data_IF_753192070345
#
_entry.id   IF_753192070345
#
_cell.length_a   1.000
_cell.length_b   1.000
_cell.length_c   1.000
_cell.angle_alpha   90.00
_cell.angle_beta   90.00
_cell.angle_gamma   90.00
#
_symmetry.space_group_name_H-M   'P 1'
#
loop_
_entity.id
_entity.type
_entity.pdbx_description
1 polymer ?
#
# COMPACT_ATOMS: atom_id res chain seq x y z
N UNK A 1 13.99 15.98 -11.01
CA UNK A 1 14.30 15.68 -9.14
C UNK A 1 14.25 14.70 -8.85
N UNK A 2 14.70 13.65 -8.23
CA UNK A 2 14.20 12.05 -8.33
C UNK A 2 13.39 12.24 -6.88
N UNK A 3 12.12 11.67 -7.22
CA UNK A 3 10.82 11.59 -6.03
C UNK A 3 11.91 10.66 -4.87
N UNK A 4 11.90 11.78 -3.53
CA UNK A 4 12.12 10.42 -2.94
C UNK A 4 11.27 9.60 -1.90
N UNK A 5 11.22 8.33 -2.55
CA UNK A 5 9.61 7.55 -2.69
C UNK A 5 10.29 6.24 -1.88
N UNK A 6 10.75 6.08 -0.81
CA UNK A 6 11.45 5.14 -0.35
C UNK A 6 10.37 3.84 0.51
N UNK A 7 9.44 4.49 1.15
CA UNK A 7 8.26 4.01 2.07
C UNK A 7 6.76 4.60 1.65
N UNK A 8 5.80 3.85 2.40
CA UNK A 8 4.33 4.18 2.05
C UNK A 8 4.24 5.31 2.98
N UNK A 9 4.90 5.91 3.62
CA UNK A 9 4.62 7.20 4.50
C UNK A 9 5.15 8.45 3.01
N UNK A 10 6.11 8.40 2.47
CA UNK A 10 6.83 9.27 1.73
C UNK A 10 5.87 9.30 0.43
N UNK A 11 5.94 8.44 -0.08
CA UNK A 11 4.52 7.67 -1.22
C UNK A 11 3.05 8.69 -0.83
N UNK A 12 2.78 8.16 0.19
CA UNK A 12 1.49 9.11 1.16
C UNK A 12 1.38 10.43 0.71
N UNK A 13 2.78 11.01 1.51
CA UNK A 13 3.08 12.83 1.19
C UNK A 13 3.37 13.18 0.10
N UNK A 14 4.21 12.30 -1.04
CA UNK A 14 4.65 12.63 -2.40
C UNK A 14 2.65 12.77 -2.98
N UNK A 15 2.42 11.86 -3.06
CA UNK A 15 0.76 12.07 -4.00
C UNK A 15 0.11 13.44 -2.84
N UNK A 16 0.22 13.80 -2.03
CA UNK A 16 -0.67 14.51 -1.18
C UNK A 16 -0.25 15.90 -2.13
N UNK A 17 0.98 15.83 -2.42
CA UNK A 17 1.21 17.33 -2.84
C UNK A 17 0.39 17.67 -4.47
N UNK A 18 0.22 16.22 -5.23
CA UNK A 18 -0.56 16.32 -6.41
C UNK A 18 -1.83 16.07 -6.56
N UNK A 19 -2.74 17.55 -7.09
CA UNK A 19 -3.81 17.08 -7.44
C UNK A 19 -4.54 15.94 -7.98
N UNK A 20 -5.78 15.48 -6.90
CA UNK A 20 -6.31 14.58 -7.49
C UNK A 20 -6.04 13.05 -7.39
N UNK A 21 -4.64 12.41 -6.63
CA UNK A 21 -3.94 11.84 -6.14
C UNK A 21 -4.41 11.04 -5.45
N UNK A 22 -4.57 11.81 -4.01
CA UNK A 22 -4.97 11.15 -2.99
C UNK A 22 -6.12 12.18 -2.01
N UNK A 23 -6.91 11.20 -1.78
CA UNK A 23 -8.32 11.91 -0.82
C UNK A 23 -7.96 11.11 0.44
N UNK A 24 -8.03 11.94 1.38
CA UNK A 24 -8.17 11.15 3.38
C UNK A 24 -9.69 11.53 3.75
N UNK A 25 -9.89 10.52 4.30
CA UNK A 25 -11.26 11.16 5.39
C UNK A 25 -11.14 10.74 7.06
N UNK A 26 -11.21 11.11 7.43
CA UNK A 26 -11.52 11.00 9.44
C UNK A 26 -12.84 10.99 9.57
N UNK A 27 -13.70 10.62 8.58
CA UNK A 27 -15.33 9.64 8.50
C UNK A 27 -15.09 8.30 9.01
N UNK A 28 -15.54 7.72 10.21
CA UNK A 28 -15.51 6.45 10.67
C UNK A 28 -16.05 5.93 9.44
N UNK A 29 -15.52 4.67 8.81
CA UNK A 29 -15.86 3.73 8.06
C UNK A 29 -15.85 2.31 8.70
N UNK A 30 -16.74 1.26 8.72
CA UNK A 30 -16.92 0.07 9.10
C UNK A 30 -16.01 -0.90 8.53
N UNK A 31 -14.75 -1.39 8.40
CA UNK A 31 -13.37 -2.63 7.75
C UNK A 31 -14.46 -3.54 6.84
N UNK A 32 -16.03 -3.82 7.91
CA UNK A 32 -16.13 -4.88 6.80
C UNK A 32 -17.07 -4.51 5.29
N UNK A 33 -16.89 -4.39 4.17
CA UNK A 33 -17.25 -4.21 3.13
C UNK A 33 -17.82 -2.59 2.59
N UNK A 34 -17.66 -2.02 4.09
CA UNK A 34 -18.09 0.01 3.80
C UNK A 34 -16.79 0.46 3.19
N UNK A 35 -16.02 0.16 3.55
CA UNK A 35 -14.34 0.58 3.31
C UNK A 35 -14.35 0.80 1.64
N UNK A 36 -13.87 -0.67 1.37
CA UNK A 36 -13.81 -0.93 -0.36
C UNK A 36 -15.51 -0.33 -0.85
N UNK A 37 -16.66 -0.54 -0.55
CA UNK A 37 -17.60 0.38 -1.01
C UNK A 37 -17.44 1.60 -1.56
N UNK A 38 -16.74 2.50 -0.49
CA UNK A 38 -16.37 4.20 -0.27
C UNK A 38 -15.19 4.32 -1.54
N UNK A 39 -13.81 3.01 -1.71
CA UNK A 39 -13.24 3.38 -2.25
C UNK A 39 -13.76 3.10 -3.90
N UNK A 40 -14.31 1.51 -4.10
CA UNK A 40 -14.69 1.84 -5.10
C UNK A 40 -15.60 2.88 -5.59
N UNK A 41 -16.22 3.34 -5.12
CA UNK A 41 -17.37 4.91 -5.53
C UNK A 41 -16.46 5.89 -5.66
N UNK A 42 -15.33 6.06 -4.95
CA UNK A 42 -14.86 7.42 -5.06
C UNK A 42 -13.75 7.33 -6.03
N UNK A 43 -12.51 6.44 -5.70
CA UNK A 43 -11.48 6.06 -6.40
C UNK A 43 -11.41 5.11 -7.38
N UNK A 44 -12.39 4.42 -7.61
CA UNK A 44 -12.65 3.22 -8.93
C UNK A 44 -13.64 4.13 -9.90
N UNK A 45 -14.04 5.10 -9.36
CA UNK A 45 -15.46 5.49 -10.77
C UNK A 45 -16.61 4.93 -10.70
N UNK A 46 -16.88 4.74 -9.15
CA UNK A 46 -18.57 4.76 -8.53
C UNK A 46 -18.86 2.64 -9.19
N UNK A 47 -19.75 2.30 -9.36
CA UNK A 47 -20.45 0.93 -9.20
C UNK A 47 -20.67 0.27 -10.63
N UNK A 48 -19.30 1.24 -11.67
CA UNK A 48 -20.18 0.58 -13.08
C UNK A 48 -19.26 -0.45 -13.08
N UNK A 49 -19.63 -1.25 -14.29
CA UNK A 49 -19.00 -2.91 -14.28
C UNK A 49 -17.37 -2.82 -14.63
N UNK A 50 -16.98 -1.77 -14.91
CA UNK A 50 -15.99 -1.23 -14.70
C UNK A 50 -14.72 -0.27 -13.93
N UNK A 51 -13.65 -0.65 -13.59
CA UNK A 51 -13.46 0.74 -12.87
C UNK A 51 -12.83 1.24 -13.88
N UNK A 52 -12.66 2.71 -13.02
CA UNK A 52 -12.02 3.94 -13.62
C UNK A 52 -10.21 3.48 -13.50
N UNK A 53 -9.37 4.15 -14.18
CA UNK A 53 -8.33 4.01 -14.05
C UNK A 53 -7.66 5.54 -13.22
N UNK A 54 -8.34 6.49 -13.41
CA UNK A 54 -7.55 7.54 -13.08
C UNK A 54 -8.08 8.19 -11.68
N UNK A 55 -8.91 7.40 -10.89
CA UNK A 55 -9.52 7.43 -9.80
C UNK A 55 -8.56 7.97 -8.71
N UNK A 56 -8.92 8.69 -7.49
CA UNK A 56 -7.24 9.10 -6.58
C UNK A 56 -7.30 7.61 -5.53
N UNK A 57 -5.93 7.37 -5.09
CA UNK A 57 -5.88 7.04 -3.96
C UNK A 57 -6.99 7.43 -2.70
N UNK A 58 -6.80 6.44 -1.55
CA UNK A 58 -7.54 6.65 -0.45
C UNK A 58 -7.25 6.51 0.57
N UNK A 59 -6.92 7.53 1.98
CA UNK A 59 -6.67 6.76 3.62
C UNK A 59 -7.77 7.19 4.16
N UNK A 60 -8.18 6.13 5.00
CA UNK A 60 -9.46 6.02 6.02
C UNK A 60 -8.85 6.30 7.33
N UNK A 61 -8.67 7.38 8.13
CA UNK A 61 -8.07 7.87 9.31
C UNK A 61 -8.87 7.10 10.42
N UNK A 62 -9.71 6.91 10.11
CA UNK A 62 -10.88 6.14 11.26
C UNK A 62 -11.48 5.04 10.87
N UNK A 63 -11.55 3.77 11.48
CA UNK A 63 -11.68 2.74 11.07
C UNK A 63 -12.59 1.94 12.72
N UNK A 64 -13.37 1.81 11.94
CA UNK A 64 -14.60 1.03 13.34
C UNK A 64 -14.26 0.24 14.15
N UNK A 65 -13.76 0.55 15.39
CA UNK A 65 -13.53 -0.63 16.11
C UNK A 65 -11.92 -1.05 16.56
N UNK A 66 -11.19 -0.08 15.55
CA UNK A 66 -9.55 0.75 15.20
C UNK A 66 -9.11 1.53 15.23
N UNK A 67 -9.41 2.36 16.64
CA UNK A 67 -8.58 3.75 16.66
C UNK A 67 -7.73 4.07 16.11
N UNK A 68 -6.53 3.17 16.63
CA UNK A 68 -4.97 3.36 15.89
C UNK A 68 -4.76 2.99 14.90
N UNK A 69 -5.52 2.06 13.56
CA UNK A 69 -5.18 1.99 12.57
C UNK A 69 -5.68 3.06 11.63
N UNK A 70 -5.18 2.97 10.53
CA UNK A 70 -5.46 3.65 9.17
C UNK A 70 -4.91 2.70 8.37
N UNK A 71 -6.04 2.94 6.97
CA UNK A 71 -6.25 2.17 5.91
C UNK A 71 -6.18 2.83 4.64
N UNK A 72 -5.24 2.55 3.57
CA UNK A 72 -4.36 3.19 2.39
C UNK A 72 -5.06 1.79 1.42
N UNK A 73 -5.33 2.97 0.10
CA UNK A 73 -6.30 2.00 -0.33
C UNK A 73 -6.21 2.47 -1.75
N UNK A 74 -5.93 1.92 -3.13
CA UNK A 74 -5.53 2.21 -4.58
C UNK A 74 -4.01 3.15 -4.87
N UNK A 75 -3.12 2.73 -3.92
CA UNK A 75 -2.18 3.27 -4.47
C UNK A 75 -1.44 2.81 -5.57
N UNK A 76 -1.48 1.94 -5.71
CA UNK A 76 -1.29 0.42 -7.21
C UNK A 76 -2.49 0.67 -8.18
N UNK A 77 -3.45 1.67 -8.21
CA UNK A 77 -4.87 0.92 -8.46
C UNK A 77 -4.77 1.63 -10.02
N UNK A 78 -3.32 2.95 -10.38
CA UNK A 78 -3.43 4.10 -11.45
C UNK A 78 -2.01 3.49 -12.43
N UNK A 79 -1.86 3.01 -13.19
CA UNK A 79 -0.53 3.34 -13.79
C UNK A 79 0.46 4.33 -14.38
N UNK A 80 -0.25 5.67 -13.89
CA UNK A 80 0.84 6.85 -14.40
C UNK A 80 0.71 7.13 -12.50
N UNK A 81 -0.12 6.76 -11.70
CA UNK A 81 0.30 7.03 -10.20
C UNK A 81 1.48 6.01 -9.96
N UNK A 82 1.42 4.96 -10.29
CA UNK A 82 2.80 3.80 -10.18
C UNK A 82 4.27 4.90 -10.35
N UNK A 83 3.99 4.90 -11.84
CA UNK A 83 4.95 5.11 -12.62
C UNK A 83 5.65 7.05 -11.78
N UNK A 84 4.41 8.14 -11.57
CA UNK A 84 4.92 8.65 -10.58
C UNK A 84 5.58 8.71 -9.44
N UNK A 85 5.04 7.45 -8.61
CA UNK A 85 5.71 6.98 -7.53
C UNK A 85 6.85 6.24 -7.62
N UNK A 86 7.38 5.92 -9.14
CA UNK A 86 8.81 5.20 -9.47
C UNK A 86 9.50 6.21 -10.33
N UNK A 87 9.47 7.39 -10.29
CA UNK A 87 9.86 8.04 -10.46
C UNK A 87 10.40 7.56 -12.72
N UNK A 88 9.01 7.45 -13.23
CA UNK A 88 9.45 6.77 -14.68
C UNK A 88 8.09 7.04 -15.56
N UNK A 89 9.12 6.94 -16.51
CA UNK A 89 7.46 7.35 -17.89
C UNK A 89 6.29 6.07 -17.76
N UNK A 90 5.37 6.27 -17.49
CA UNK A 90 4.17 5.24 -17.77
C UNK A 90 4.27 4.36 -18.97
N UNK A 91 4.85 4.73 -20.10
CA UNK A 91 4.76 4.17 -21.07
C UNK A 91 6.08 3.01 -21.19
N UNK A 92 7.33 3.56 -20.33
CA UNK A 92 8.21 2.50 -20.12
C UNK A 92 8.23 1.69 -18.87
N UNK A 93 6.91 1.72 -17.84
CA UNK A 93 6.81 1.28 -16.61
C UNK A 93 7.48 -0.16 -16.84
N UNK A 94 6.78 -0.95 -18.16
CA UNK A 94 7.18 -2.60 -18.28
C UNK A 94 8.58 -2.64 -18.04
N UNK A 95 9.19 -1.91 -19.11
CA UNK A 95 10.45 -2.17 -19.45
C UNK A 95 11.60 -2.17 -18.47
N UNK A 96 11.43 -0.94 -17.32
CA UNK A 96 11.72 -0.48 -16.35
C UNK A 96 11.90 -2.15 -15.24
N UNK A 97 10.62 -2.18 -14.47
CA UNK A 97 10.38 -2.97 -14.21
C UNK A 97 11.09 -5.10 -14.55
N UNK A 98 10.90 -4.59 -15.82
CA UNK A 98 11.74 -6.04 -16.31
C UNK A 98 13.78 -6.07 -16.20
N UNK A 99 13.95 -4.60 -16.23
CA UNK A 99 15.27 -4.60 -16.04
C UNK A 99 15.35 -4.11 -14.70
N UNK A 100 14.78 -4.01 -13.62
CA UNK A 100 14.12 -4.75 -12.12
C UNK A 100 14.60 -5.60 -11.52
N UNK A 101 14.00 -6.24 -12.29
CA UNK A 101 13.82 -7.92 -12.22
C UNK A 101 15.33 -9.13 -12.52
N UNK A 102 16.21 -8.22 -13.34
CA UNK A 102 16.89 -8.72 -14.33
C UNK A 102 18.35 -8.27 -13.63
N UNK A 103 18.09 -7.25 -13.02
CA UNK A 103 19.69 -6.74 -11.94
C UNK A 103 18.75 -6.20 -10.43
N UNK A 104 18.70 -7.50 -9.66
CA UNK A 104 17.94 -7.23 -8.52
C UNK A 104 18.82 -6.63 -7.36
N UNK A 105 18.77 -5.89 -6.48
CA UNK A 105 19.70 -5.27 -5.86
C UNK A 105 19.83 -5.99 -4.62
N UNK A 106 20.54 -6.51 -3.87
CA UNK A 106 20.81 -7.79 -2.66
C UNK A 106 20.04 -7.14 -1.60
N UNK A 107 19.40 -8.00 -0.65
CA UNK A 107 18.62 -7.78 -0.03
C UNK A 107 19.36 -7.10 1.23
N UNK A 108 18.77 -6.36 2.24
CA UNK A 108 19.90 -5.93 3.67
C UNK A 108 19.70 -6.73 4.67
N UNK A 109 20.58 -7.85 5.15
CA UNK A 109 20.42 -8.38 6.25
C UNK A 109 20.10 -7.54 8.00
N UNK A 110 18.56 -7.21 8.19
CA UNK A 110 18.83 -6.42 9.54
C UNK A 110 18.59 -7.39 10.43
N UNK A 111 19.02 -6.96 11.93
CA UNK A 111 19.14 -7.84 13.21
C UNK A 111 17.34 -8.29 13.39
N UNK A 112 17.22 -9.19 14.06
CA UNK A 112 15.61 -9.83 14.13
C UNK A 112 14.80 -8.39 15.21
N UNK A 113 16.07 -8.05 16.49
CA UNK A 113 15.47 -6.99 17.26
C UNK A 113 14.76 -5.75 16.54
N UNK A 114 15.76 -5.39 15.46
CA UNK A 114 15.23 -4.05 14.34
C UNK A 114 13.90 -4.72 13.94
N UNK A 115 13.49 -5.47 12.89
CA UNK A 115 12.85 -5.96 12.88
C UNK A 115 11.14 -5.96 13.77
N UNK A 116 11.57 -6.35 15.37
CA UNK A 116 10.69 -6.43 16.44
C UNK A 116 10.45 -5.24 16.53
N UNK A 117 11.48 -4.11 16.56
CA UNK A 117 10.93 -3.25 17.20
C UNK A 117 10.22 -2.16 16.37
N UNK A 118 10.20 -2.34 14.80
CA UNK A 118 9.15 -1.83 14.00
C UNK A 118 7.93 -1.95 13.91
N UNK A 119 7.69 -3.37 14.37
CA UNK A 119 6.64 -4.10 14.47
C UNK A 119 5.88 -3.84 15.84
N UNK A 120 6.62 -3.71 16.94
CA UNK A 120 6.15 -3.81 17.95
C UNK A 120 5.33 -2.62 18.84
N UNK A 121 5.94 -1.44 17.79
CA UNK A 121 5.21 -0.21 17.87
C UNK A 121 3.92 -0.61 17.83
N UNK A 122 3.74 -1.23 16.62
CA UNK A 122 1.93 -1.41 16.35
C UNK A 122 1.79 -2.91 17.56
N UNK A 123 1.76 -2.84 18.69
CA UNK A 123 0.86 -4.08 19.86
C UNK A 123 -0.37 -3.79 19.49
N UNK A 124 -1.31 -3.81 18.43
CA UNK A 124 -1.87 -3.82 17.48
C UNK A 124 -2.64 -5.56 17.62
N UNK A 125 -3.93 -5.83 17.82
CA UNK A 125 -4.53 -6.92 17.67
C UNK A 125 -4.33 -8.02 16.61
N UNK A 126 -3.74 -7.69 15.96
CA UNK A 126 -3.22 -8.16 14.61
C UNK A 126 -1.65 -9.17 15.02
N UNK A 127 -1.38 -9.34 16.10
CA UNK A 127 -0.39 -10.34 16.53
C UNK A 127 -0.83 -11.79 16.55
N UNK A 128 -1.87 -11.99 16.41
CA UNK A 128 -2.95 -13.05 15.91
C UNK A 128 -2.72 -13.49 14.84
N UNK A 129 -3.10 -12.80 13.85
CA UNK A 129 -2.48 -12.35 12.32
C UNK A 129 -1.28 -12.60 11.85
N UNK A 130 0.00 -12.27 12.50
CA UNK A 130 1.01 -12.55 12.72
C UNK A 130 1.87 -13.68 12.76
N UNK A 131 1.09 -14.48 14.12
CA UNK A 131 1.40 -15.43 14.34
C UNK A 131 1.02 -16.84 13.15
N UNK A 132 -0.32 -16.30 12.29
CA UNK A 132 -1.08 -17.38 11.53
C UNK A 132 0.04 -17.05 10.30
N UNK A 133 0.78 -15.93 9.74
CA UNK A 133 1.11 -15.74 9.14
C UNK A 133 2.78 -16.16 8.89
N UNK A 134 3.70 -16.19 10.29
CA UNK A 134 4.77 -16.54 10.51
C UNK A 134 4.68 -18.43 10.42
N UNK A 135 3.75 -19.28 11.39
CA UNK A 135 3.33 -20.56 11.04
C UNK A 135 3.30 -20.82 9.58
N UNK A 136 2.26 -19.66 8.46
CA UNK A 136 1.94 -20.24 7.12
C UNK A 136 3.19 -20.26 6.31
N UNK A 137 4.18 -19.50 7.14
CA UNK A 137 5.89 -19.21 6.34
C UNK A 137 6.67 -20.56 6.18
N UNK A 138 6.00 -21.52 7.58
CA UNK A 138 6.95 -22.38 8.11
C UNK A 138 6.35 -23.42 7.90
N UNK A 139 4.67 -23.55 6.80
CA UNK A 139 4.29 -25.08 6.51
C UNK A 139 5.00 -24.76 4.77
N UNK A 140 5.22 -23.58 4.13
CA UNK A 140 5.40 -23.53 2.91
C UNK A 140 7.24 -23.48 2.72
N UNK A 141 7.88 -23.96 3.32
CA UNK A 141 9.18 -24.39 3.71
C UNK A 141 9.21 -25.89 2.37
N UNK A 142 9.04 -25.61 1.22
CA UNK A 142 9.14 -26.74 0.34
C UNK A 142 10.55 -27.19 0.55
N UNK A 143 11.08 -28.70 1.27
CA UNK A 143 12.14 -29.41 1.48
C UNK A 143 12.58 -29.83 -0.17
N UNK A 144 13.50 -29.30 -0.26
CA UNK A 144 14.59 -28.99 -2.06
C UNK A 144 15.02 -30.80 -1.16
#
# INVERSE_FOLDING_TARGET
MSNNVDDLRSALEFLRGIPGQLVETDVEVDPEAELCGVYRHVGAGGTVPRPTQEGPAMVFNNIKGHPDARVAIGLLASRDRVAKLLDADPKRLGFMLNEAVLNPVPPVDVPFEEIHTSVSAAASPYSKVKNSLLLAHDEWAIPL
#
